data_IF_596519344739
#
_entry.id   IF_596519344739
#
_cell.length_a   1.000
_cell.length_b   1.000
_cell.length_c   1.000
_cell.angle_alpha   90.00
_cell.angle_beta   90.00
_cell.angle_gamma   90.00
#
_symmetry.space_group_name_H-M   'P 1'
#
loop_
_entity.id
_entity.type
_entity.pdbx_description
1 polymer ?
#
# COMPACT_ATOMS: atom_id res chain seq x y z
N UNK A 1 -12.34 -17.07 1.92
CA UNK A 1 -11.26 -15.79 2.37
C UNK A 1 -11.83 -14.74 1.86
N UNK A 2 -11.61 -13.29 2.63
CA UNK A 2 -12.38 -12.18 2.49
C UNK A 2 -11.07 -11.18 1.81
N UNK A 3 -11.38 -10.58 1.00
CA UNK A 3 -10.62 -9.43 0.42
C UNK A 3 -10.66 -8.20 1.39
N UNK A 4 -9.78 -7.31 1.12
CA UNK A 4 -10.12 -6.26 1.85
C UNK A 4 -11.19 -4.88 1.84
N UNK A 5 -12.01 -4.61 2.56
CA UNK A 5 -13.00 -3.34 2.40
C UNK A 5 -12.33 -2.11 1.71
N UNK A 6 -12.88 -1.59 0.10
CA UNK A 6 -12.50 -0.55 0.34
C UNK A 6 -12.45 0.50 0.89
N UNK A 7 -11.14 1.06 1.04
CA UNK A 7 -10.99 1.72 1.85
C UNK A 7 -9.67 2.90 1.90
N UNK A 8 -9.34 3.71 2.74
CA UNK A 8 -7.65 4.25 3.15
C UNK A 8 -7.25 3.29 4.10
N UNK A 9 -6.07 3.12 3.86
CA UNK A 9 -5.16 2.94 4.19
C UNK A 9 -4.15 2.71 4.89
N UNK A 10 -3.53 2.23 6.31
CA UNK A 10 -1.84 2.08 6.08
C UNK A 10 -1.36 1.17 6.17
N UNK A 11 -0.09 0.54 5.37
CA UNK A 11 -0.03 -0.62 5.05
C UNK A 11 1.09 -1.37 5.57
N UNK A 12 1.39 -1.91 6.85
CA UNK A 12 2.74 -2.38 7.36
C UNK A 12 3.22 -3.99 7.14
N UNK A 13 4.73 -3.79 6.90
CA UNK A 13 4.94 -5.18 6.65
C UNK A 13 4.98 -5.78 8.14
N UNK A 14 4.78 -7.39 8.48
CA UNK A 14 4.55 -7.78 9.13
C UNK A 14 5.96 -8.22 10.05
N UNK A 15 7.29 -7.57 9.29
CA UNK A 15 8.41 -7.50 9.96
C UNK A 15 8.40 -6.17 10.56
N UNK A 16 9.29 -5.95 11.49
CA UNK A 16 9.78 -4.89 12.89
C UNK A 16 11.33 -4.50 12.04
N UNK A 17 11.46 -3.28 11.95
CA UNK A 17 12.84 -3.00 12.30
C UNK A 17 13.62 -3.54 13.15
N UNK A 18 15.37 -2.84 12.90
CA UNK A 18 15.81 -3.37 14.27
C UNK A 18 15.82 -2.54 15.40
N UNK A 19 14.71 -1.62 15.13
CA UNK A 19 14.88 -0.89 16.56
C UNK A 19 13.06 -1.25 16.66
N UNK A 20 12.64 -1.87 16.13
CA UNK A 20 11.65 -2.50 16.63
C UNK A 20 10.30 -1.69 16.07
N UNK A 21 10.70 -0.65 15.21
CA UNK A 21 9.82 -0.26 14.32
C UNK A 21 8.63 -0.70 13.87
N UNK A 22 7.68 0.20 13.21
CA UNK A 22 6.49 -0.91 12.28
C UNK A 22 6.63 0.29 11.36
N UNK A 23 7.12 -1.29 9.87
CA UNK A 23 7.30 -0.64 8.68
C UNK A 23 6.38 -0.42 7.69
N UNK A 24 6.19 1.10 7.13
CA UNK A 24 4.82 1.33 6.65
C UNK A 24 5.42 1.74 5.19
N UNK A 25 4.21 1.25 4.23
CA UNK A 25 4.62 1.46 2.69
C UNK A 25 4.33 2.98 2.34
N UNK A 26 5.83 3.32 2.08
CA UNK A 26 5.54 4.60 1.88
C UNK A 26 5.71 5.56 0.32
N UNK A 27 5.50 6.49 -0.33
CA UNK A 27 5.03 6.97 -1.44
C UNK A 27 6.46 7.94 -1.60
N UNK A 28 7.14 8.02 -2.49
CA UNK A 28 8.50 8.41 -2.73
C UNK A 28 8.25 9.50 -4.26
N UNK A 29 7.09 9.77 -4.45
CA UNK A 29 7.20 10.49 -5.82
C UNK A 29 6.92 9.97 -6.82
N UNK A 30 6.26 10.38 -8.08
CA UNK A 30 6.11 10.16 -9.28
C UNK A 30 7.52 8.92 -9.68
N UNK A 31 6.83 7.99 -10.44
CA UNK A 31 7.33 6.95 -11.03
C UNK A 31 8.85 6.49 -10.07
N UNK A 32 9.09 6.73 -8.92
CA UNK A 32 9.63 6.55 -8.02
C UNK A 32 9.17 5.22 -7.22
N UNK A 33 10.68 3.87 -6.93
CA UNK A 33 9.92 2.80 -6.30
C UNK A 33 9.21 3.51 -4.57
N UNK A 34 8.45 2.83 -4.66
CA UNK A 34 7.65 2.46 -3.28
C UNK A 34 8.91 1.82 -2.29
N UNK A 35 8.78 2.50 -0.67
CA UNK A 35 9.35 1.70 0.16
C UNK A 35 8.70 1.99 0.99
N UNK A 36 9.45 1.06 1.82
CA UNK A 36 8.80 1.18 3.26
C UNK A 36 10.02 1.94 4.43
N UNK A 37 9.27 2.62 5.16
CA UNK A 37 9.84 3.39 6.21
C UNK A 37 9.36 3.27 7.35
N UNK A 38 10.06 3.61 8.66
CA UNK A 38 9.20 3.41 10.16
C UNK A 38 7.77 3.95 10.01
N UNK A 39 7.09 4.17 10.52
CA UNK A 39 5.34 4.18 10.77
C UNK A 39 5.96 6.17 11.11
N UNK A 40 4.96 6.81 10.32
CA UNK A 40 5.20 8.29 11.20
C UNK A 40 3.39 8.73 11.39
N UNK A 41 3.29 9.10 12.41
CA UNK A 41 1.94 9.94 12.86
C UNK A 41 1.29 10.65 11.68
N UNK A 42 0.30 10.62 11.23
CA UNK A 42 -0.71 11.12 10.06
C UNK A 42 0.52 11.46 8.74
N UNK A 43 0.90 10.61 8.17
CA UNK A 43 1.53 10.86 7.12
C UNK A 43 1.38 10.49 6.08
N UNK A 44 0.75 11.63 4.95
CA UNK A 44 -0.05 11.49 3.60
C UNK A 44 0.63 10.22 2.86
N UNK A 45 2.06 10.15 2.87
CA UNK A 45 2.95 9.08 1.92
C UNK A 45 2.63 7.73 2.48
N UNK A 46 2.43 7.71 3.54
CA UNK A 46 2.03 6.31 3.96
C UNK A 46 1.01 5.74 4.13
N UNK A 47 -0.24 6.72 3.80
CA UNK A 47 -1.47 6.12 3.54
C UNK A 47 -2.23 5.90 2.03
N UNK A 48 -2.63 5.18 1.77
CA UNK A 48 -3.02 4.35 0.75
C UNK A 48 -4.41 4.16 0.50
N UNK A 49 -5.08 4.45 -0.67
CA UNK A 49 -6.26 4.11 -1.33
C UNK A 49 -6.29 3.23 -1.47
N UNK A 50 -7.20 1.85 -0.77
CA UNK A 50 -7.16 0.31 -1.70
C UNK A 50 -8.58 0.69 -2.61
N UNK A 51 -9.32 0.42 -3.84
CA UNK A 51 -10.13 0.57 -4.48
C UNK A 51 -10.16 -0.52 -5.14
N UNK A 52 -11.76 -1.19 -5.30
CA UNK A 52 -11.62 -2.54 -5.92
C UNK A 52 -12.14 -1.95 -7.32
N UNK A 53 -11.86 -2.78 -8.59
CA UNK A 53 -12.31 -2.74 -10.07
C UNK A 53 -13.21 -3.46 -10.22
N UNK A 54 -12.57 -5.13 -10.37
CA UNK A 54 -13.35 -6.12 -11.11
C UNK A 54 -12.87 -7.32 -9.89
N UNK A 55 -13.40 -8.70 -10.49
CA UNK A 55 -13.02 -10.27 -10.13
C UNK A 55 -12.01 -10.00 -8.69
N UNK A 56 -12.40 -9.14 -7.83
CA UNK A 56 -10.97 -9.65 -6.14
C UNK A 56 -9.84 -8.55 -6.45
N UNK A 57 -9.93 -7.96 -7.80
CA UNK A 57 -8.82 -7.01 -7.92
C UNK A 57 -8.96 -5.38 -7.43
N UNK A 58 -8.08 -4.58 -6.82
CA UNK A 58 -7.97 -4.02 -6.62
C UNK A 58 -6.51 -3.03 -7.21
N UNK A 59 -7.03 -1.34 -7.40
CA UNK A 59 -5.90 -0.33 -7.19
C UNK A 59 -5.07 -0.21 -5.82
N UNK A 60 -3.95 0.24 -5.98
CA UNK A 60 -3.54 0.69 -4.39
C UNK A 60 -3.18 2.46 -4.74
N UNK A 61 -3.30 3.49 -4.24
CA UNK A 61 -3.04 4.80 -5.05
C UNK A 61 -2.60 5.58 -3.75
N UNK A 62 -1.57 6.36 -3.75
CA UNK A 62 -0.74 6.93 -2.97
C UNK A 62 -2.08 8.23 -2.29
N UNK A 63 -2.12 8.77 -1.00
CA UNK A 63 -3.46 9.44 -0.92
C UNK A 63 -3.02 10.78 -0.80
N UNK A 64 -1.62 11.10 -0.96
CA UNK A 64 -0.92 12.21 -1.22
C UNK A 64 -0.89 12.83 -2.81
N UNK A 65 -1.10 11.79 -3.92
CA UNK A 65 -1.42 11.80 -5.28
C UNK A 65 -2.02 10.94 -5.87
N UNK A 66 -3.71 11.01 -5.92
CA UNK A 66 -4.14 9.99 -6.30
C UNK A 66 -4.70 9.93 -8.14
N UNK A 67 -3.59 10.79 -8.56
CA UNK A 67 -3.60 10.89 -10.02
C UNK A 67 -2.61 9.87 -10.40
N UNK A 68 -2.22 8.90 -9.36
CA UNK A 68 -1.24 8.09 -9.59
C UNK A 68 -1.36 6.24 -9.14
N UNK A 69 -0.97 5.18 -9.44
CA UNK A 69 -1.39 4.10 -9.17
C UNK A 69 -0.33 2.94 -8.58
N UNK A 70 -0.10 2.55 -7.96
CA UNK A 70 1.46 1.05 -7.73
C UNK A 70 1.17 0.13 -9.08
N UNK A 71 2.44 0.21 -10.07
CA UNK A 71 2.53 -0.41 -11.03
C UNK A 71 3.66 -1.00 -10.77
N UNK A 72 4.20 -2.05 -11.97
CA UNK A 72 5.22 -2.74 -12.16
C UNK A 72 6.38 -1.66 -12.81
N UNK A 73 7.88 -1.22 -11.76
CA UNK A 73 8.57 -0.86 -12.52
C UNK A 73 9.90 -2.16 -12.92
N UNK A 74 11.08 -1.52 -13.25
CA UNK A 74 11.93 -2.18 -13.61
C UNK A 74 12.70 -2.97 -12.72
N UNK A 75 13.36 -4.33 -13.54
CA UNK A 75 14.05 -4.89 -12.33
C UNK A 75 12.98 -5.48 -10.99
N UNK A 76 11.56 -5.41 -11.39
CA UNK A 76 10.35 -5.85 -10.50
C UNK A 76 10.57 -5.35 -9.12
N UNK A 77 10.73 -3.72 -9.02
CA UNK A 77 10.57 -2.80 -8.54
C UNK A 77 8.98 -2.59 -8.43
N UNK A 78 8.08 -2.16 -7.64
CA UNK A 78 7.17 -1.32 -7.62
C UNK A 78 7.24 0.03 -7.48
N UNK A 79 6.74 0.52 -8.34
CA UNK A 79 6.66 1.98 -8.11
C UNK A 79 5.18 2.83 -8.43
N UNK A 80 5.41 3.76 -8.32
CA UNK A 80 4.04 4.58 -8.94
C UNK A 80 3.90 5.34 -10.21
N UNK A 81 2.67 5.04 -11.16
CA UNK A 81 2.40 5.27 -12.70
C UNK A 81 0.99 5.79 -12.25
N UNK A 82 1.04 6.70 -13.29
CA UNK A 82 -0.05 7.58 -13.81
C UNK A 82 -1.75 5.90 -14.10
N UNK A 83 -2.74 6.66 -13.40
CA UNK A 83 -3.75 6.05 -13.33
C UNK A 83 -3.94 5.26 -15.21
N UNK A 84 -3.86 4.10 -15.13
CA UNK A 84 -4.41 3.19 -16.21
C UNK A 84 -5.03 1.93 -15.89
N UNK A 85 -4.40 0.78 -15.43
CA UNK A 85 -5.00 -0.26 -15.11
C UNK A 85 -4.73 -1.43 -14.21
N UNK A 86 -3.11 -0.41 -13.18
CA UNK A 86 -1.96 -1.56 -12.70
C UNK A 86 -3.14 -1.73 -11.88
N UNK A 87 -3.69 -3.21 -11.29
CA UNK A 87 -4.51 -3.80 -10.35
C UNK A 87 -3.49 -4.97 -9.66
N UNK A 88 -3.74 -5.27 -8.25
CA UNK A 88 -3.02 -6.78 -7.42
C UNK A 88 -4.37 -7.11 -6.67
N UNK A 89 -4.32 -8.52 -6.57
CA UNK A 89 -5.17 -9.34 -5.56
C UNK A 89 -3.90 -9.04 -4.13
N UNK A 90 -5.59 -9.17 -3.60
CA UNK A 90 -5.07 -9.48 -1.74
C UNK A 90 -5.56 -11.17 -1.57
N UNK A 91 -4.74 -11.69 -1.04
CA UNK A 91 -4.83 -13.00 -0.51
C UNK A 91 -4.88 -12.85 1.28
N UNK A 92 -5.80 -13.29 1.94
CA UNK A 92 -5.77 -13.37 3.36
C UNK A 92 -4.87 -14.86 3.60
N UNK A 93 -4.25 -14.37 4.91
CA UNK A 93 -3.41 -15.40 5.55
C UNK A 93 -3.54 -14.85 7.25
N UNK A 94 -4.75 -15.73 8.08
CA UNK A 94 -5.04 -14.95 9.43
C UNK A 94 -5.38 -14.09 9.26
N UNK A 95 -4.95 -12.80 9.86
CA UNK A 95 -5.02 -11.24 9.96
C UNK A 95 -4.72 -10.31 8.82
N UNK A 96 -3.33 -11.16 8.16
CA UNK A 96 -2.24 -10.44 7.35
C UNK A 96 -2.96 -10.85 5.65
N UNK A 97 -1.98 -10.24 4.96
CA UNK A 97 -2.68 -10.28 3.32
C UNK A 97 -0.68 -10.30 2.80
N UNK A 98 -1.37 -11.19 1.70
CA UNK A 98 -0.25 -11.14 0.70
C UNK A 98 -0.93 -9.96 -0.51
N UNK A 99 -0.04 -9.10 -1.26
CA UNK A 99 -0.37 -8.60 -2.44
C UNK A 99 0.74 -9.54 -3.29
N UNK A 100 -0.62 -9.85 -4.34
CA UNK A 100 -0.22 -10.55 -5.21
C UNK A 100 -0.35 -9.96 -6.08
N UNK A 101 0.33 -10.12 -7.83
CA UNK A 101 -0.06 -10.40 -9.46
C UNK A 101 -0.77 -10.99 -9.79
N UNK A 102 -1.89 -10.33 -10.67
CA UNK A 102 -3.20 -10.87 -11.66
C UNK A 102 -2.91 -12.83 -12.06
N UNK A 103 -1.84 -13.00 -12.05
CA UNK A 103 -1.37 -14.38 -12.55
C UNK A 103 -1.26 -15.27 -11.16
N UNK A 104 -0.90 -14.89 -9.76
CA UNK A 104 -0.34 -15.34 -8.57
C UNK A 104 0.60 -16.16 -8.39
N UNK A 105 1.70 -15.19 -9.47
CA UNK A 105 2.90 -15.75 -9.53
C UNK A 105 3.93 -15.03 -8.84
N UNK A 106 3.72 -13.87 -8.19
CA UNK A 106 4.58 -12.84 -7.98
C UNK A 106 3.73 -12.47 -6.79
N UNK A 107 4.38 -11.89 -5.49
CA UNK A 107 3.77 -11.56 -4.45
C UNK A 107 4.76 -10.24 -4.11
N UNK A 108 4.52 -9.01 -3.79
CA UNK A 108 5.14 -7.91 -2.80
C UNK A 108 5.89 -8.35 -1.59
N UNK A 109 6.89 -7.90 -1.50
CA UNK A 109 8.05 -8.07 -0.25
C UNK A 109 8.92 -7.18 -0.19
N UNK A 110 9.78 -7.17 1.13
CA UNK A 110 11.19 -6.58 0.98
C UNK A 110 12.46 -7.26 1.36
N UNK A 111 13.37 -6.93 1.29
CA UNK A 111 14.61 -7.80 1.18
C UNK A 111 15.12 -7.63 2.62
N UNK A 112 15.14 -6.52 3.20
CA UNK A 112 15.44 -6.30 4.45
C UNK A 112 14.62 -5.55 5.30
N UNK A 113 14.49 -5.97 6.36
CA UNK A 113 13.61 -5.04 7.33
C UNK A 113 14.04 -3.66 8.24
N UNK A 114 14.49 -3.36 7.01
CA UNK A 114 15.08 -1.54 7.05
C UNK A 114 14.22 -0.50 6.65
N UNK A 115 14.35 0.84 7.45
CA UNK A 115 13.97 2.13 6.42
C UNK A 115 14.74 2.37 4.95
N UNK A 116 14.14 2.50 4.23
CA UNK A 116 13.79 2.92 2.39
C UNK A 116 14.17 1.64 2.14
N UNK A 117 13.68 0.36 2.55
CA UNK A 117 13.72 -0.76 1.81
C UNK A 117 13.00 -0.75 0.64
N UNK A 118 13.12 -1.23 -0.29
CA UNK A 118 12.33 -0.89 -2.02
C UNK A 118 11.10 -2.33 -1.81
N UNK A 119 9.87 -1.81 -2.03
CA UNK A 119 9.19 -3.00 -2.07
C UNK A 119 9.41 -3.37 -3.74
N UNK A 120 9.83 -4.81 -3.27
CA UNK A 120 9.85 -5.50 -4.93
C UNK A 120 8.74 -6.79 -5.07
N UNK A 121 8.14 -6.90 -6.83
CA UNK A 121 7.50 -8.25 -6.64
C UNK A 121 8.68 -9.42 -6.85
N UNK A 122 8.71 -10.63 -5.83
CA UNK A 122 9.24 -11.64 -5.79
C UNK A 122 9.04 -12.80 -6.40
N UNK A 123 9.25 -14.02 -6.73
CA UNK A 123 8.47 -15.13 -6.82
C UNK A 123 7.58 -15.49 -5.30
N UNK A 124 6.41 -15.72 -5.65
CA UNK A 124 5.59 -16.01 -4.66
C UNK A 124 5.98 -16.79 -3.72
N UNK A 125 5.84 -15.58 -2.00
CA UNK A 125 6.74 -16.52 -1.08
C UNK A 125 5.98 -16.78 -0.09
N UNK A 126 6.10 -17.42 0.82
CA UNK A 126 4.86 -17.39 1.73
C UNK A 126 5.71 -17.29 3.60
N UNK A 127 6.72 -16.51 3.34
CA UNK A 127 7.63 -15.79 4.56
C UNK A 127 6.90 -14.26 5.06
N UNK A 128 7.69 -14.08 5.73
CA UNK A 128 6.78 -13.08 6.65
C UNK A 128 7.74 -11.43 5.79
N UNK A 129 8.44 -11.42 6.00
CA UNK A 129 8.62 -10.10 4.84
C UNK A 129 7.92 -9.98 3.71
N UNK A 130 6.63 -11.24 2.99
CA UNK A 130 6.16 -10.56 2.25
C UNK A 130 4.41 -10.94 3.02
N UNK A 131 4.34 -10.32 3.96
CA UNK A 131 2.87 -10.45 4.55
C UNK A 131 3.07 -8.87 5.27
N UNK A 132 1.59 -8.21 4.62
CA UNK A 132 1.04 -6.90 5.49
C UNK A 132 -0.12 -7.26 5.87
N UNK A 133 0.11 -6.25 6.48
CA UNK A 133 -1.35 -5.54 7.66
C UNK A 133 -1.77 -4.65 7.60
N UNK A 134 -2.97 -4.33 6.90
CA UNK A 134 -3.78 -3.37 6.15
C UNK A 134 -4.78 -2.48 8.36
N UNK A 135 -4.08 -1.10 8.30
CA UNK A 135 -4.71 -0.71 9.39
C UNK A 135 -6.09 0.46 8.59
N UNK A 136 -6.64 0.48 8.95
CA UNK A 136 -7.49 1.42 8.36
C UNK A 136 -7.69 2.74 8.91
N UNK A 137 -7.06 4.26 8.27
CA UNK A 137 -7.62 5.17 8.61
C UNK A 137 -8.98 5.66 8.51
N UNK A 138 -9.55 5.94 9.10
CA UNK A 138 -10.49 6.30 10.12
C UNK A 138 -10.34 8.49 9.73
N UNK A 139 -10.40 8.45 8.06
CA UNK A 139 -10.48 10.26 7.81
C UNK A 139 -12.04 10.68 8.34
N UNK A 140 -11.64 11.71 9.29
CA UNK A 140 -12.49 12.22 10.02
C UNK A 140 -12.93 12.87 8.58
N UNK A 141 -14.90 13.14 8.39
CA UNK A 141 -15.09 14.36 7.87
C UNK A 141 -15.72 15.02 7.80
N UNK A 142 -14.05 15.94 8.75
CA UNK A 142 -14.14 17.32 9.06
C UNK A 142 -13.53 18.55 8.42
N UNK A 143 -14.12 18.58 7.62
CA UNK A 143 -13.45 20.04 6.59
C UNK A 143 -13.87 20.47 5.66
N UNK A 144 -15.30 19.85 5.26
CA UNK A 144 -15.50 20.84 3.78
C UNK A 144 -16.93 21.25 4.21
N UNK A 145 -17.48 22.15 4.30
CA UNK A 145 -18.74 23.14 4.78
C UNK A 145 -19.03 23.81 5.80
N UNK A 146 -18.22 24.63 6.37
CA UNK A 146 -19.03 25.31 7.31
C UNK A 146 -18.13 27.06 6.85
N UNK A 147 -18.65 27.23 5.84
CA UNK A 147 -18.85 29.21 5.49
C UNK A 147 -19.62 29.25 4.08
N UNK A 148 -20.75 28.85 4.74
CA UNK A 148 -22.12 30.08 4.29
C UNK A 148 -22.71 30.86 5.27
N UNK A 149 -22.00 31.99 5.82
CA UNK A 149 -22.43 33.24 6.87
C UNK A 149 -23.27 33.85 5.68
N UNK A 150 -24.37 33.98 6.75
CA UNK A 150 -25.83 34.82 6.45
C UNK A 150 -24.82 35.98 6.17
N UNK A 151 -25.84 36.99 5.39
CA UNK A 151 -26.07 38.38 5.32
C UNK A 151 -27.45 38.51 4.53
#
# INVERSE_FOLDING_TARGET
MSSPSEGTYIIINHVLDSNEDELAITFNGPSKPITVTPLEDDDRNQTWVVAYRDHGMYHIRPQADQSLEAGWGKNASIITKPKGDYVWKFTKDGDRYYIIDTDDTVNWGIEKAEGGTMIVGGKKATNDKNRWELFPVNVRVDDQHSRQGKN
#
